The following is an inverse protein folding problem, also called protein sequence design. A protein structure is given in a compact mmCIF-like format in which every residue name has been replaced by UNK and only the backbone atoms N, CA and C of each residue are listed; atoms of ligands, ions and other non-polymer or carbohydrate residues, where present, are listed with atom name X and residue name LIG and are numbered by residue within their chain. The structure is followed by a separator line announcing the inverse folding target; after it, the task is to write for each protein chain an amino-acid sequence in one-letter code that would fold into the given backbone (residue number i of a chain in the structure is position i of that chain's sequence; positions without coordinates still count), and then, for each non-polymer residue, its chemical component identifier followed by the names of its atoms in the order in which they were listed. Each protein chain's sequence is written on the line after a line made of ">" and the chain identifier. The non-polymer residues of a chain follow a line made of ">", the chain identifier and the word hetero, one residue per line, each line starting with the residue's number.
data_IF_833946863174
#
_entry.id   IF_833946863174
#
_cell.length_a   1.000
_cell.length_b   1.000
_cell.length_c   1.000
_cell.angle_alpha   90.00
_cell.angle_beta   90.00
_cell.angle_gamma   90.00
#
_symmetry.space_group_name_H-M   'P 1'
#
loop_
_entity.id
_entity.type
_entity.pdbx_description
1 polymer ?
#
# COMPACT_ATOMS: atom_id res chain seq x y z
N UNK A 1 2.05 -18.70 -1.42
CA UNK A 1 2.22 -17.26 -2.29
C UNK A 1 2.22 -16.24 -0.82
N UNK A 2 0.45 -15.73 -0.75
CA UNK A 2 0.26 -14.83 0.53
C UNK A 2 1.07 -14.76 1.72
N UNK A 3 1.12 -16.11 2.50
CA UNK A 3 2.04 -15.97 3.46
C UNK A 3 3.94 -15.78 3.03
N UNK A 4 4.34 -15.90 2.22
CA UNK A 4 5.31 -15.60 1.96
C UNK A 4 6.06 -13.57 1.65
N UNK A 5 4.36 -13.39 1.10
CA UNK A 5 4.37 -11.80 1.10
C UNK A 5 4.00 -10.99 2.50
N UNK A 6 3.34 -11.90 3.01
CA UNK A 6 3.62 -11.40 4.40
C UNK A 6 4.80 -11.27 5.57
N UNK A 7 5.52 -12.51 5.04
CA UNK A 7 6.68 -12.56 6.15
C UNK A 7 7.40 -11.69 5.30
N UNK A 8 7.78 -11.43 4.38
CA UNK A 8 8.86 -10.37 3.51
C UNK A 8 8.45 -8.84 3.80
N UNK A 9 7.42 -8.62 3.73
CA UNK A 9 6.74 -7.11 4.16
C UNK A 9 7.29 -7.01 5.79
N UNK A 10 6.59 -8.36 6.51
CA UNK A 10 7.45 -7.97 7.99
C UNK A 10 8.62 -7.94 8.08
N UNK A 11 9.65 -8.57 7.57
CA UNK A 11 10.99 -8.34 7.69
C UNK A 11 11.32 -6.92 7.83
N UNK A 12 11.11 -6.45 6.05
CA UNK A 12 11.07 -5.21 6.03
C UNK A 12 11.02 -4.54 6.79
N UNK A 13 9.76 -4.11 7.27
CA UNK A 13 9.21 -2.86 8.53
C UNK A 13 9.86 -3.09 9.74
N UNK A 14 10.51 -4.51 10.24
CA UNK A 14 10.64 -4.57 11.30
C UNK A 14 12.46 -4.23 10.76
N UNK A 15 12.84 -4.13 9.87
CA UNK A 15 14.31 -3.77 9.52
C UNK A 15 14.55 -1.86 9.38
N UNK A 16 13.21 -1.47 8.78
CA UNK A 16 13.51 -0.15 8.50
C UNK A 16 13.09 1.06 9.75
N UNK A 17 12.41 0.08 10.11
CA UNK A 17 11.55 0.68 11.72
C UNK A 17 12.59 0.73 12.51
N UNK A 18 13.14 -0.21 13.12
CA UNK A 18 15.12 -0.47 13.64
C UNK A 18 16.00 0.87 13.43
N UNK A 19 15.90 0.83 11.80
CA UNK A 19 16.20 2.33 11.45
C UNK A 19 16.15 3.19 11.86
N UNK A 20 15.10 3.33 11.83
CA UNK A 20 13.98 4.87 11.77
C UNK A 20 14.56 4.97 13.77
N UNK A 21 14.45 4.42 14.49
CA UNK A 21 14.57 4.55 15.64
C UNK A 21 15.94 4.96 15.98
N UNK A 22 16.99 4.25 15.21
CA UNK A 22 18.44 4.22 15.34
C UNK A 22 18.70 5.98 14.96
N UNK A 23 18.01 6.09 14.28
CA UNK A 23 17.99 7.93 13.50
C UNK A 23 17.27 8.61 14.19
N UNK A 24 16.78 8.27 14.91
CA UNK A 24 15.57 8.96 15.58
C UNK A 24 14.29 10.01 14.99
N UNK A 25 13.91 9.33 13.39
CA UNK A 25 13.05 9.83 12.68
C UNK A 25 12.46 10.50 13.30
N UNK A 26 11.37 11.35 12.61
CA UNK A 26 10.54 12.44 13.20
C UNK A 26 9.54 11.27 13.10
N UNK A 27 7.99 11.35 14.14
CA UNK A 27 7.43 10.17 14.12
C UNK A 27 6.09 10.96 12.97
N UNK A 28 6.13 11.47 12.98
CA UNK A 28 5.19 11.93 11.76
C UNK A 28 5.96 10.75 10.37
N UNK A 29 7.17 11.13 9.91
CA UNK A 29 7.52 10.13 8.54
C UNK A 29 7.36 8.39 9.19
N UNK A 30 7.47 8.53 10.45
CA UNK A 30 7.03 6.40 10.81
C UNK A 30 5.97 6.19 10.23
N UNK A 31 4.39 7.25 10.74
CA UNK A 31 3.82 7.11 10.91
C UNK A 31 3.31 6.53 9.30
N UNK A 32 3.78 7.71 8.09
CA UNK A 32 3.50 8.21 6.90
C UNK A 32 4.22 6.97 6.25
N UNK A 33 4.76 6.53 6.53
CA UNK A 33 6.26 5.30 6.24
C UNK A 33 4.98 3.50 6.38
N UNK A 34 4.45 3.70 7.43
CA UNK A 34 4.01 2.38 8.09
C UNK A 34 2.60 2.65 7.46
N UNK A 35 1.92 3.78 7.03
CA UNK A 35 0.84 4.15 6.18
C UNK A 35 0.78 3.36 4.88
N UNK A 36 1.77 4.06 4.42
CA UNK A 36 2.06 3.82 2.98
C UNK A 36 2.58 2.19 2.88
N UNK A 37 3.45 1.73 3.16
CA UNK A 37 3.91 -0.21 3.87
C UNK A 37 2.78 -0.78 4.14
N UNK A 38 1.73 -0.61 4.99
CA UNK A 38 0.48 -1.45 4.98
C UNK A 38 -0.74 -0.98 4.04
N UNK A 39 -0.72 -0.19 2.75
CA UNK A 39 -1.65 -0.07 1.69
C UNK A 39 -0.98 -1.02 1.12
N UNK A 40 0.55 -0.71 0.73
CA UNK A 40 1.24 -2.10 -0.35
C UNK A 40 1.14 -3.21 0.20
N UNK A 41 1.12 -3.57 1.40
CA UNK A 41 0.84 -4.98 1.60
C UNK A 41 -0.58 -5.32 1.53
N UNK A 42 -1.44 -4.22 1.76
CA UNK A 42 -3.29 -4.59 1.57
C UNK A 42 -3.25 -5.08 0.20
N UNK A 43 -2.64 -4.24 -1.17
CA UNK A 43 -2.91 -4.51 -2.53
C UNK A 43 -2.24 -5.60 -2.82
N UNK A 44 -0.69 -5.82 -2.09
CA UNK A 44 0.30 -7.09 -2.91
C UNK A 44 -1.12 -8.59 -2.37
N UNK A 45 -1.78 -8.74 -1.44
CA UNK A 45 -2.52 -9.67 -0.93
C UNK A 45 -3.28 -9.42 -1.46
N UNK A 46 -4.38 -8.53 -1.88
CA UNK A 46 -5.28 -8.31 -2.66
C UNK A 46 -5.12 -8.81 -4.09
N UNK A 47 -4.18 -8.69 -4.87
CA UNK A 47 -3.32 -9.28 -5.94
C UNK A 47 -3.01 -10.61 -6.23
N UNK A 48 -2.37 -10.89 -5.13
CA UNK A 48 -2.08 -12.65 -4.87
C UNK A 48 -3.35 -13.66 -4.48
N UNK A 49 -4.25 -13.05 -4.32
CA UNK A 49 -5.63 -13.34 -4.11
C UNK A 49 -6.58 -13.43 -5.58
N UNK A 50 -6.00 -12.90 -6.20
CA UNK A 50 -6.35 -12.87 -7.50
C UNK A 50 -7.74 -11.57 -8.07
N UNK A 51 -7.59 -10.78 -6.79
CA UNK A 51 -8.61 -9.87 -6.14
C UNK A 51 -7.59 -8.67 -7.10
N UNK A 52 -7.89 -8.24 -8.18
CA UNK A 52 -7.43 -7.06 -8.56
C UNK A 52 -7.70 -5.49 -8.21
N UNK A 53 -6.88 -4.91 -7.50
CA UNK A 53 -7.72 -3.56 -7.35
C UNK A 53 -8.22 -2.92 -8.59
N UNK A 54 -9.34 -2.01 -8.04
CA UNK A 54 -9.83 -0.97 -9.28
C UNK A 54 -8.63 -0.34 -9.70
N UNK A 55 -7.85 0.25 -11.08
CA UNK A 55 -6.43 0.88 -11.23
C UNK A 55 -7.08 1.80 -11.91
N UNK A 56 -6.04 3.53 -11.24
CA UNK A 56 -6.26 4.33 -11.83
C UNK A 56 -7.17 4.89 -12.62
N UNK A 57 -7.02 4.14 -13.74
CA UNK A 57 -7.70 4.01 -15.08
C UNK A 57 -9.09 4.26 -14.45
N UNK A 58 -9.57 3.31 -13.97
CA UNK A 58 -11.01 2.48 -13.74
C UNK A 58 -11.29 3.83 -12.61
N UNK A 59 -10.54 4.42 -12.05
CA UNK A 59 -11.23 5.57 -10.91
C UNK A 59 -11.42 6.87 -11.61
N UNK A 60 -10.52 7.07 -12.79
CA UNK A 60 -10.98 8.22 -13.52
C UNK A 60 -12.19 8.62 -14.09
N UNK A 61 -11.73 6.99 -14.67
CA UNK A 61 -13.32 6.50 -15.30
C UNK A 61 -14.43 6.35 -14.81
N UNK A 62 -14.70 6.34 -14.20
CA UNK A 62 -15.88 5.87 -13.01
C UNK A 62 -16.17 7.29 -12.21
N UNK A 63 -14.99 8.30 -12.51
CA UNK A 63 -15.21 9.81 -11.80
C UNK A 63 -15.61 10.31 -13.28
N UNK A 64 -15.07 10.46 -14.17
CA UNK A 64 -15.25 10.84 -16.04
C UNK A 64 -17.38 10.82 -16.40
N UNK A 65 -17.41 9.35 -15.57
CA UNK A 65 -18.34 8.98 -15.78
C UNK A 65 -19.74 9.86 -15.32
N UNK A 66 -19.30 10.04 -13.66
CA UNK A 66 -20.31 10.51 -12.87
C UNK A 66 -20.13 12.32 -13.39
N UNK A 67 -19.63 12.57 -13.79
CA UNK A 67 -19.65 13.97 -14.50
C UNK A 67 -20.53 14.30 -15.66
N UNK A 68 -20.84 12.54 -16.50
CA UNK A 68 -21.27 12.60 -17.55
C UNK A 68 -20.64 13.63 -18.64
N UNK A 69 -19.24 13.46 -18.56
CA UNK A 69 -18.42 13.21 -19.46
C UNK A 69 -17.68 12.05 -20.31
N UNK A 70 -18.32 11.28 -20.49
CA UNK A 70 -17.90 9.71 -20.99
C UNK A 70 -19.41 8.68 -20.63
N UNK A 71 -19.71 8.10 -21.55
CA UNK A 71 -21.21 7.06 -21.81
C UNK A 71 -20.60 6.02 -20.79
#
# INVERSE_FOLDING_TARGET
>A
MVIVIIVVFLIIIAYDVQGFIRKKERASAVIIYLVLMGISLVVSVLLASGKRPSSPAQWIEAALKMVGVVK
#
